data_IF_844877474364
#
_entry.id   IF_844877474364
#
_cell.length_a   1.000
_cell.length_b   1.000
_cell.length_c   1.000
_cell.angle_alpha   90.00
_cell.angle_beta   90.00
_cell.angle_gamma   90.00
#
_symmetry.space_group_name_H-M   'P 1'
#
loop_
_entity.id
_entity.type
_entity.pdbx_description
1 polymer ?
#
# COMPACT_ATOMS: atom_id res chain seq x y z
N UNK A 1 2.24 4.63 31.35
CA UNK A 1 1.36 4.54 30.40
C UNK A 1 0.52 5.71 30.48
N UNK A 2 0.91 6.20 29.16
CA UNK A 2 0.22 7.32 28.76
C UNK A 2 -0.72 7.37 27.83
N UNK A 3 -2.00 8.27 28.08
CA UNK A 3 -2.78 8.47 27.03
C UNK A 3 -3.08 8.19 26.39
N UNK A 4 -4.20 7.51 26.68
CA UNK A 4 -5.32 7.63 25.77
C UNK A 4 -5.85 8.68 24.93
N UNK A 5 -5.83 9.69 24.69
CA UNK A 5 -6.03 10.82 24.14
C UNK A 5 -7.48 10.77 23.37
N UNK A 6 -8.24 11.27 24.00
CA UNK A 6 -9.74 11.25 23.47
C UNK A 6 -9.78 11.50 21.99
N UNK A 7 -10.02 10.73 21.18
CA UNK A 7 -10.21 10.43 19.49
C UNK A 7 -11.26 11.98 19.53
N UNK A 8 -10.74 12.60 19.70
CA UNK A 8 -11.82 14.04 18.68
C UNK A 8 -11.55 14.22 17.43
N UNK A 9 -12.26 13.97 16.48
CA UNK A 9 -12.36 13.72 15.24
C UNK A 9 -11.16 14.22 14.03
N UNK A 10 -10.10 13.88 13.86
CA UNK A 10 -8.99 14.42 13.48
C UNK A 10 -9.61 14.81 11.66
N UNK A 11 -9.15 15.28 11.20
CA UNK A 11 -9.52 15.58 9.89
C UNK A 11 -8.47 14.13 9.20
N UNK A 12 -8.79 13.97 8.05
CA UNK A 12 -7.85 13.29 6.74
C UNK A 12 -6.88 13.78 6.85
N UNK A 13 -5.47 12.97 6.91
CA UNK A 13 -4.10 13.60 6.32
C UNK A 13 -4.68 13.19 4.89
N UNK A 14 -2.91 13.92 3.97
CA UNK A 14 -3.26 13.73 2.66
C UNK A 14 -2.53 12.13 2.54
N UNK A 15 -1.68 11.44 3.14
CA UNK A 15 -1.64 10.37 3.18
C UNK A 15 -2.95 9.53 3.37
N UNK A 16 -3.75 9.41 4.13
CA UNK A 16 -4.56 8.81 4.17
C UNK A 16 -5.81 8.84 3.02
N UNK A 17 -5.91 10.23 2.07
CA UNK A 17 -6.45 10.80 1.25
C UNK A 17 -5.64 9.71 -0.19
N UNK A 18 -4.18 9.93 -0.30
CA UNK A 18 -3.55 9.57 -1.10
C UNK A 18 -3.77 8.19 -1.66
N UNK A 19 -3.62 7.20 -0.34
CA UNK A 19 -3.86 5.92 -0.41
C UNK A 19 -5.22 5.36 -0.56
N UNK A 20 -6.32 6.25 -0.48
CA UNK A 20 -7.65 5.72 -1.01
C UNK A 20 -7.72 6.55 -2.25
N UNK A 21 -7.62 7.35 -2.85
CA UNK A 21 -7.33 7.49 -3.80
C UNK A 21 -6.80 6.85 -5.14
N UNK A 22 -5.60 6.37 -4.30
CA UNK A 22 -4.63 5.37 -4.97
C UNK A 22 -5.44 3.98 -5.50
N UNK A 23 -6.00 3.21 -4.91
CA UNK A 23 -7.28 2.59 -4.80
C UNK A 23 -8.38 2.55 -5.57
N UNK A 24 -8.55 3.41 -5.90
CA UNK A 24 -9.61 4.22 -6.56
C UNK A 24 -9.31 3.98 -7.80
N UNK A 25 -7.97 4.63 -8.54
CA UNK A 25 -7.50 4.75 -9.82
C UNK A 25 -7.29 3.48 -9.95
N UNK A 26 -6.34 2.43 -9.11
CA UNK A 26 -6.71 1.23 -9.36
C UNK A 26 -7.78 0.46 -9.81
N UNK A 27 -8.76 0.67 -9.65
CA UNK A 27 -10.08 0.04 -9.60
C UNK A 27 -10.64 0.51 -10.59
N UNK A 28 -10.66 1.91 -11.27
CA UNK A 28 -10.94 2.77 -12.48
C UNK A 28 -10.35 2.23 -13.55
N UNK A 29 -9.37 1.93 -13.40
CA UNK A 29 -8.23 1.15 -14.45
C UNK A 29 -8.81 -0.16 -14.84
N UNK A 30 -9.43 -0.31 -14.17
CA UNK A 30 -10.20 -2.29 -14.35
C UNK A 30 -11.79 -1.87 -14.67
N UNK A 31 -12.26 -1.17 -14.64
CA UNK A 31 -13.68 -0.83 -15.57
C UNK A 31 -14.66 -0.42 -14.21
N UNK A 32 -14.13 -0.46 -12.72
CA UNK A 32 -14.78 0.14 -11.69
C UNK A 32 -15.06 1.76 -11.64
N UNK A 33 -16.48 1.82 -12.46
CA UNK A 33 -16.89 3.41 -12.25
C UNK A 33 -17.94 3.82 -10.83
N UNK A 34 -18.36 2.89 -10.68
CA UNK A 34 -20.06 3.09 -9.63
C UNK A 34 -19.05 3.09 -8.43
N UNK A 35 -19.39 3.95 -7.46
CA UNK A 35 -18.79 3.38 -5.97
C UNK A 35 -19.87 4.11 -5.10
N UNK A 36 -19.96 3.59 -3.91
CA UNK A 36 -21.20 3.99 -2.66
C UNK A 36 -21.10 5.75 -2.36
N UNK A 37 -21.77 6.36 -1.89
CA UNK A 37 -21.26 7.84 -2.00
C UNK A 37 -20.78 7.89 -0.55
N UNK A 38 -20.44 6.36 0.28
CA UNK A 38 -19.63 7.21 1.62
C UNK A 38 -18.29 6.02 1.22
N UNK A 39 -18.00 5.80 0.10
CA UNK A 39 -16.55 4.68 -0.27
C UNK A 39 -15.39 5.14 -0.14
N UNK A 40 -15.34 6.19 0.17
CA UNK A 40 -14.42 7.45 0.26
C UNK A 40 -13.91 7.52 1.42
N UNK A 41 -15.09 7.86 1.85
CA UNK A 41 -14.78 7.86 3.54
C UNK A 41 -14.62 6.88 4.40
N UNK A 42 -15.13 5.12 4.23
CA UNK A 42 -14.83 4.24 4.56
C UNK A 42 -13.67 3.68 4.19
N UNK A 43 -12.53 4.43 2.75
CA UNK A 43 -11.48 3.59 2.51
C UNK A 43 -10.62 4.58 3.37
N UNK A 44 -10.95 6.05 3.58
CA UNK A 44 -9.75 6.42 4.43
C UNK A 44 -10.24 6.65 5.73
N UNK A 45 -10.91 5.94 6.34
CA UNK A 45 -10.74 5.35 7.77
C UNK A 45 -10.65 3.92 8.22
N UNK A 46 -9.85 3.33 7.16
CA UNK A 46 -9.23 2.61 6.78
C UNK A 46 -7.78 2.90 6.96
N UNK A 47 -7.49 3.27 5.86
CA UNK A 47 -6.08 4.30 5.68
C UNK A 47 -5.69 4.87 6.91
N UNK A 48 -6.47 5.32 7.97
CA UNK A 48 -5.98 5.58 8.85
C UNK A 48 -5.47 4.57 9.97
N UNK A 49 -5.90 3.50 9.76
CA UNK A 49 -5.53 2.52 10.39
C UNK A 49 -4.61 1.96 10.21
N UNK A 50 -4.53 1.73 8.90
CA UNK A 50 -3.43 1.34 8.03
C UNK A 50 -1.88 1.82 8.83
N UNK A 51 -1.92 2.99 8.64
CA UNK A 51 -0.77 4.04 8.52
C UNK A 51 -1.01 4.34 10.27
N UNK A 52 -1.78 4.15 11.24
CA UNK A 52 -1.54 4.43 12.42
C UNK A 52 -0.30 3.64 13.49
N UNK A 53 0.48 4.28 13.88
CA UNK A 53 1.36 3.34 14.58
C UNK A 53 2.95 3.70 14.17
N UNK A 54 3.70 3.71 15.44
CA UNK A 54 5.36 3.89 15.10
C UNK A 54 6.13 2.99 14.00
N UNK A 55 5.56 2.05 13.86
CA UNK A 55 5.51 1.24 13.11
C UNK A 55 5.08 0.63 11.61
N UNK A 56 4.03 1.49 11.31
CA UNK A 56 3.24 1.27 10.53
C UNK A 56 3.98 1.65 8.86
N UNK A 57 3.89 0.67 7.90
CA UNK A 57 4.04 0.49 6.81
C UNK A 57 3.48 1.75 6.03
N UNK A 58 4.97 2.50 5.13
CA UNK A 58 4.64 3.50 4.37
C UNK A 58 3.46 3.60 3.31
N UNK A 59 3.14 4.40 2.86
CA UNK A 59 1.83 4.90 2.25
C UNK A 59 2.88 4.19 0.49
N UNK A 60 4.07 3.98 0.33
CA UNK A 60 4.33 3.70 -0.90
C UNK A 60 4.88 2.12 -0.50
N UNK A 61 4.70 1.78 0.36
CA UNK A 61 4.52 0.25 1.03
C UNK A 61 3.34 -0.29 0.33
N UNK A 62 2.11 0.43 1.00
CA UNK A 62 0.81 0.44 0.88
C UNK A 62 0.78 0.16 -0.89
N UNK A 63 1.44 1.06 -1.58
CA UNK A 63 1.05 1.18 -2.38
C UNK A 63 1.55 -0.20 -3.55
N UNK A 64 2.77 -0.16 -3.16
CA UNK A 64 3.46 -1.89 -3.92
C UNK A 64 2.61 -2.81 -3.20
N UNK A 65 2.04 -2.66 -2.19
CA UNK A 65 0.89 -4.10 -2.19
C UNK A 65 0.11 -3.87 -2.80
N UNK A 66 -0.98 -2.96 -3.20
CA UNK A 66 -1.70 -2.37 -4.17
C UNK A 66 -0.87 -2.97 -5.45
N UNK A 67 -0.22 -2.74 -5.85
CA UNK A 67 0.39 -3.14 -7.17
C UNK A 67 0.56 -4.36 -7.39
N UNK A 68 0.90 -5.20 -5.96
CA UNK A 68 1.26 -6.70 -6.12
C UNK A 68 -0.05 -7.21 -6.46
N UNK A 69 -0.76 -7.13 -5.54
CA UNK A 69 -2.33 -7.56 -5.66
C UNK A 69 -2.96 -7.58 -6.85
N UNK A 70 -2.91 -6.28 -7.76
CA UNK A 70 -3.57 -6.34 -9.10
C UNK A 70 -2.60 -6.66 -9.72
N UNK A 71 -1.86 -7.19 -10.15
CA UNK A 71 -1.26 -7.92 -10.70
C UNK A 71 -1.64 -9.80 -10.75
N UNK A 72 -1.50 -9.97 -9.83
CA UNK A 72 -1.97 -11.31 -9.06
C UNK A 72 -3.08 -11.99 -10.07
N UNK A 73 -3.03 -12.94 -10.37
CA UNK A 73 -3.91 -13.79 -11.12
C UNK A 73 -5.12 -13.78 -10.43
N UNK A 74 -5.14 -14.34 -9.19
CA UNK A 74 -6.15 -14.43 -8.22
C UNK A 74 -6.69 -13.21 -7.53
N UNK A 75 -5.95 -12.68 -6.86
CA UNK A 75 -6.22 -11.37 -6.00
C UNK A 75 -6.74 -10.44 -6.53
N UNK A 76 -6.00 -9.97 -7.94
CA UNK A 76 -6.50 -8.63 -8.28
C UNK A 76 -8.14 -8.40 -8.80
N UNK A 77 -8.90 -9.68 -8.84
CA UNK A 77 -10.27 -9.41 -9.38
C UNK A 77 -10.82 -9.89 -7.67
N UNK A 78 -10.04 -10.03 -6.33
CA UNK A 78 -11.27 -10.05 -5.47
C UNK A 78 -10.63 -8.59 -4.42
N UNK A 79 -9.82 -7.77 -5.04
CA UNK A 79 -9.42 -6.73 -4.74
C UNK A 79 -10.45 -4.90 -5.03
N UNK A 80 -11.52 -4.65 -4.17
CA UNK A 80 -12.23 -4.00 -3.96
C UNK A 80 -12.16 -2.56 -2.87
N UNK A 81 -11.72 -2.51 -1.79
CA UNK A 81 -11.36 -1.97 -0.75
C UNK A 81 -9.73 -2.10 -0.09
N UNK A 82 -9.60 -1.29 0.80
CA UNK A 82 -8.30 -0.87 1.55
C UNK A 82 -8.77 -2.16 2.67
N UNK A 83 -9.55 -2.80 3.24
CA UNK A 83 -9.59 -3.76 4.01
C UNK A 83 -9.26 -4.60 4.23
N UNK A 84 -9.18 -4.56 2.69
CA UNK A 84 -8.58 -6.32 1.99
C UNK A 84 -7.61 -6.28 1.48
N UNK A 85 -7.00 -5.21 1.30
CA UNK A 85 -5.67 -5.15 1.21
C UNK A 85 -4.23 -4.94 2.27
N UNK A 86 -5.51 -4.87 3.80
CA UNK A 86 -4.64 -5.17 5.08
C UNK A 86 -4.84 -5.97 5.37
N UNK A 87 -5.46 -7.10 5.20
CA UNK A 87 -6.19 -8.33 5.28
C UNK A 87 -4.48 -9.49 4.92
N UNK A 88 -4.46 -9.03 3.39
CA UNK A 88 -3.53 -9.25 2.66
C UNK A 88 -1.95 -8.80 3.00
N UNK A 89 -1.87 -8.25 3.52
CA UNK A 89 -0.50 -7.59 3.87
C UNK A 89 0.51 -8.53 3.96
N UNK A 90 0.07 -8.89 5.01
CA UNK A 90 1.54 -9.95 5.09
C UNK A 90 1.81 -11.23 4.26
N UNK A 91 0.43 -11.60 3.22
CA UNK A 91 1.09 -12.43 2.14
C UNK A 91 1.84 -11.69 1.48
N UNK A 92 1.85 -10.36 1.20
CA UNK A 92 2.77 -9.35 0.29
C UNK A 92 3.78 -9.73 0.93
N UNK A 93 4.19 -9.04 2.31
CA UNK A 93 5.43 -9.01 3.09
C UNK A 93 6.38 -10.18 2.94
N UNK A 94 5.11 -11.30 2.48
CA UNK A 94 6.31 -12.58 2.70
C UNK A 94 6.53 -13.43 1.15
N UNK A 95 5.95 -12.94 0.24
CA UNK A 95 5.98 -13.35 -1.01
C UNK A 95 6.52 -12.44 -1.90
N UNK A 96 6.38 -11.01 -1.67
CA UNK A 96 6.68 -10.25 -2.83
C UNK A 96 7.68 -8.83 -2.33
N UNK A 97 7.58 -8.39 -0.78
CA UNK A 97 8.35 -7.86 -0.30
C UNK A 97 10.00 -7.89 -0.37
N UNK A 98 10.33 -9.18 0.22
CA UNK A 98 11.82 -10.03 0.36
C UNK A 98 11.95 -9.89 -0.91
N UNK A 99 10.96 -10.75 -1.94
CA UNK A 99 12.13 -10.33 -3.46
C UNK A 99 12.46 -9.05 -3.76
N UNK A 100 11.38 -8.17 -3.99
CA UNK A 100 11.52 -6.91 -4.07
C UNK A 100 13.07 -6.34 -3.25
N UNK A 101 13.27 -6.45 -2.07
CA UNK A 101 14.42 -6.38 -1.33
C UNK A 101 15.78 -6.67 -1.91
N UNK A 102 16.06 -8.19 -1.93
CA UNK A 102 16.61 -9.18 -3.00
C UNK A 102 17.13 -8.53 -4.64
N UNK A 103 16.12 -8.37 -5.35
CA UNK A 103 16.30 -7.48 -6.60
C UNK A 103 16.86 -6.38 -7.04
N UNK A 104 16.51 -5.42 -5.61
CA UNK A 104 16.96 -3.56 -5.59
C UNK A 104 18.58 -4.13 -5.42
N UNK A 105 18.59 -4.74 -4.38
CA UNK A 105 20.01 -5.38 -4.24
C UNK A 105 21.03 -6.09 -4.79
N UNK A 106 20.61 -7.16 -5.72
CA UNK A 106 21.34 -7.23 -7.10
C UNK A 106 21.78 -6.35 -7.62
N UNK A 107 20.40 -5.44 -8.05
CA UNK A 107 20.89 -4.51 -9.50
C UNK A 107 22.15 -3.25 -8.88
N UNK A 108 21.73 -3.30 -7.49
CA UNK A 108 23.16 -2.25 -6.45
C UNK A 108 24.40 -3.15 -6.83
N UNK A 109 24.32 -4.05 -6.27
CA UNK A 109 26.23 -4.76 -6.29
C UNK A 109 26.32 -5.01 -7.86
N UNK A 110 25.70 -5.19 -9.35
CA UNK A 110 25.64 -4.87 -10.28
C UNK A 110 26.36 -3.87 -11.24
N UNK A 111 25.37 -2.86 -11.04
CA UNK A 111 25.62 -1.60 -10.82
C UNK A 111 27.00 -0.65 -10.33
N UNK A 112 27.54 -1.02 -8.88
CA UNK A 112 29.10 -0.82 -8.17
C UNK A 112 30.07 -2.09 -9.19
N UNK A 113 29.19 -2.79 -9.56
CA UNK A 113 30.67 -4.23 -10.38
C UNK A 113 30.86 -3.41 -11.38
N UNK A 114 29.51 -2.69 -12.02
CA UNK A 114 29.78 -2.05 -13.50
C UNK A 114 30.95 -1.03 -13.35
N UNK A 115 30.43 0.21 -12.30
CA UNK A 115 31.00 1.46 -12.26
C UNK A 115 32.93 0.63 -11.29
N UNK A 116 32.83 -0.27 -11.01
CA UNK A 116 34.09 -0.66 -10.74
C UNK A 116 35.38 -1.08 -11.56
N UNK A 117 34.56 -1.35 -13.02
CA UNK A 117 35.37 -2.46 -13.69
C UNK A 117 35.09 -1.59 -15.15
N UNK A 118 34.29 -0.38 -15.08
CA UNK A 118 34.56 0.94 -16.50
C UNK A 118 35.40 2.10 -15.81
N UNK A 119 36.18 1.81 -14.80
CA UNK A 119 37.02 2.78 -14.25
C UNK A 119 38.58 2.53 -14.70
#
# INVERSE_FOLDING_TARGET
MEGMAKRAGRAFSDEEKALAEYLKEKLKLRGVHKFPRDWHLRQMAVARTMLAGENAPSVEDWKACIDWLFRHPYWGDKVDHLARVLDLWPRYVLQARNHRQDDEERERKRALLKSLYLS
#
